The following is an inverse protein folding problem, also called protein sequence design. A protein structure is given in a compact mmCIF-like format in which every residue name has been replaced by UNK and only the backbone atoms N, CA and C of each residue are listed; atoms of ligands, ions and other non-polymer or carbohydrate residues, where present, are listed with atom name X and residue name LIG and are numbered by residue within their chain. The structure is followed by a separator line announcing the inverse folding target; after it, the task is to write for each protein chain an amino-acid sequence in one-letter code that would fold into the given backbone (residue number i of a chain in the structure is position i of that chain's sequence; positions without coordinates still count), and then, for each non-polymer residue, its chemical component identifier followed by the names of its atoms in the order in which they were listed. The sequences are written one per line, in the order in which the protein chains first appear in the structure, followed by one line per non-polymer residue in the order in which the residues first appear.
data_IF_720295891741
#
_entry.id   IF_720295891741
#
_cell.length_a   1.000
_cell.length_b   1.000
_cell.length_c   1.000
_cell.angle_alpha   90.00
_cell.angle_beta   90.00
_cell.angle_gamma   90.00
#
_symmetry.space_group_name_H-M   'P 1'
#
loop_
_entity.id
_entity.type
_entity.pdbx_description
1 polymer ?
#
# COMPACT_ATOMS: atom_id res chain seq x y z
N UNK A 1 -3.18 58.06 -1.68
CA UNK A 1 -4.23 56.76 -1.01
C UNK A 1 -3.76 56.09 0.04
N UNK A 2 -4.64 56.04 1.16
CA UNK A 2 -4.35 55.96 2.67
C UNK A 2 -4.43 54.85 3.33
N UNK A 3 -3.27 54.68 3.87
CA UNK A 3 -3.54 53.29 4.36
C UNK A 3 -4.41 53.22 5.64
N UNK A 4 -5.41 51.92 6.01
CA UNK A 4 -6.18 51.93 7.16
C UNK A 4 -5.20 50.54 8.01
N UNK A 5 -5.00 50.91 8.98
CA UNK A 5 -4.38 50.57 10.10
C UNK A 5 -5.47 50.21 10.81
N UNK A 6 -5.89 48.30 10.97
CA UNK A 6 -7.09 47.62 11.68
C UNK A 6 -5.86 46.80 13.08
N UNK A 7 -6.76 47.64 14.17
CA UNK A 7 -6.30 47.54 15.60
C UNK A 7 -6.25 46.04 16.25
N UNK A 8 -5.52 45.43 16.99
CA UNK A 8 -5.88 44.34 17.41
C UNK A 8 -5.96 44.53 18.44
N UNK A 9 -7.66 43.82 19.71
CA UNK A 9 -7.21 43.88 20.56
C UNK A 9 -7.04 43.24 21.91
N UNK A 10 -6.57 43.74 22.91
CA UNK A 10 -6.26 43.63 23.96
C UNK A 10 -6.48 42.47 25.33
N UNK A 11 -5.22 41.80 25.61
CA UNK A 11 -5.62 40.70 26.51
C UNK A 11 -5.95 41.39 27.56
N UNK A 12 -7.56 40.60 28.28
CA UNK A 12 -7.34 40.65 29.80
C UNK A 12 -7.57 39.39 30.31
N UNK A 13 -6.93 39.69 31.29
CA UNK A 13 -6.61 39.25 32.70
C UNK A 13 -8.16 38.48 32.96
N UNK A 14 -7.92 37.15 33.75
CA UNK A 14 -8.77 36.79 34.69
C UNK A 14 -8.17 35.70 35.95
N UNK A 15 -8.62 36.37 37.11
CA UNK A 15 -8.08 35.84 38.46
C UNK A 15 -9.25 34.65 38.65
N UNK A 16 -8.66 33.44 39.56
CA UNK A 16 -8.91 32.59 40.54
C UNK A 16 -9.95 32.84 41.06
N UNK A 17 -10.97 31.22 41.04
CA UNK A 17 -11.74 30.92 41.66
C UNK A 17 -11.49 30.02 42.72
N UNK A 18 -10.98 29.90 43.80
CA UNK A 18 -11.06 28.59 44.47
C UNK A 18 -12.46 28.51 45.47
N UNK A 19 -13.16 27.23 44.81
CA UNK A 19 -14.08 26.25 45.71
C UNK A 19 -13.45 25.42 46.52
N UNK A 20 -13.36 24.89 47.62
CA UNK A 20 -13.40 23.96 48.68
C UNK A 20 -14.29 23.37 48.72
N UNK A 21 -14.79 22.36 48.03
CA UNK A 21 -15.48 21.05 48.31
C UNK A 21 -14.85 19.88 48.98
N UNK A 22 -14.61 19.57 50.00
CA UNK A 22 -14.25 18.48 51.14
C UNK A 22 -15.86 17.43 50.65
N UNK A 23 -15.69 16.53 49.97
CA UNK A 23 -16.15 14.92 49.97
C UNK A 23 -15.34 13.78 50.10
N UNK A 24 -16.18 13.01 51.07
CA UNK A 24 -16.15 11.99 51.54
C UNK A 24 -15.33 10.85 50.58
N UNK A 25 -14.20 10.53 50.72
CA UNK A 25 -14.00 9.03 50.08
C UNK A 25 -14.16 7.92 50.73
N UNK A 26 -14.92 7.14 49.79
CA UNK A 26 -15.53 5.70 49.89
C UNK A 26 -14.70 4.79 48.79
N UNK A 27 -13.67 4.29 49.48
CA UNK A 27 -13.39 3.52 48.75
C UNK A 27 -13.41 2.16 48.50
N UNK A 28 -13.87 2.37 47.00
CA UNK A 28 -14.72 1.03 46.36
C UNK A 28 -13.31 -0.15 45.99
N UNK A 29 -13.70 -1.14 46.31
CA UNK A 29 -12.43 -2.11 46.25
C UNK A 29 -13.06 -2.87 44.93
N UNK A 30 -12.42 -1.95 43.42
CA UNK A 30 -12.73 -2.82 42.17
C UNK A 30 -11.99 -4.06 42.49
N UNK A 31 -12.37 -5.49 42.43
CA UNK A 31 -11.57 -6.35 41.63
C UNK A 31 -10.98 -6.30 40.78
N UNK A 32 -9.21 -6.54 41.21
CA UNK A 32 -8.83 -6.94 40.21
C UNK A 32 -9.13 -7.61 39.16
N UNK A 33 -9.35 -7.12 37.83
CA UNK A 33 -9.82 -7.94 36.61
C UNK A 33 -8.54 -8.60 36.70
N UNK A 34 -8.41 -9.38 35.61
CA UNK A 34 -7.49 -10.76 35.71
C UNK A 34 -7.19 -9.98 34.10
N UNK A 35 -5.71 -9.99 34.20
CA UNK A 35 -5.05 -9.19 32.93
C UNK A 35 -5.51 -10.31 31.87
N UNK A 36 -5.98 -9.59 31.05
CA UNK A 36 -5.96 -10.51 29.94
C UNK A 36 -4.68 -10.91 29.46
N UNK A 37 -4.31 -12.19 29.13
CA UNK A 37 -3.14 -12.26 28.66
C UNK A 37 -3.20 -11.94 27.17
N UNK A 38 -1.80 -11.40 26.53
CA UNK A 38 -1.97 -10.67 25.61
C UNK A 38 -1.86 -11.68 24.67
N UNK A 39 -2.96 -11.20 24.55
CA UNK A 39 -3.09 -12.39 22.73
C UNK A 39 -2.19 -12.10 21.80
N UNK A 40 -1.74 -13.17 21.57
CA UNK A 40 -0.50 -13.25 20.69
C UNK A 40 -0.44 -12.65 19.63
N UNK A 41 0.00 -11.45 19.82
CA UNK A 41 -0.06 -10.43 18.41
C UNK A 41 -0.10 -11.59 17.40
N UNK A 42 -1.22 -11.73 16.83
CA UNK A 42 -1.56 -12.46 15.20
C UNK A 42 -0.39 -11.72 14.42
N UNK A 43 0.86 -11.49 14.41
CA UNK A 43 1.64 -11.47 13.32
C UNK A 43 1.82 -10.95 12.04
N UNK A 44 1.44 -9.93 11.23
CA UNK A 44 1.72 -10.22 10.14
C UNK A 44 2.94 -10.34 9.23
N UNK A 45 2.75 -11.23 8.40
CA UNK A 45 4.07 -11.76 7.53
C UNK A 45 3.31 -11.28 6.29
N UNK A 46 4.55 -10.44 5.75
CA UNK A 46 4.87 -10.03 3.81
C UNK A 46 5.39 -10.49 3.14
N UNK A 47 5.44 -11.36 1.89
CA UNK A 47 6.22 -11.79 0.93
C UNK A 47 6.07 -10.97 -0.37
N UNK A 48 7.33 -10.85 -1.02
CA UNK A 48 7.21 -10.17 -2.01
C UNK A 48 6.88 -11.39 -3.07
N UNK A 49 5.96 -11.10 -4.07
CA UNK A 49 5.49 -11.89 -5.11
C UNK A 49 6.65 -11.17 -6.97
N UNK A 50 6.07 -11.70 -7.78
CA UNK A 50 6.94 -11.63 -8.79
C UNK A 50 6.27 -10.19 -9.18
N UNK A 51 7.31 -9.65 -9.67
CA UNK A 51 7.07 -8.52 -10.57
C UNK A 51 5.82 -7.34 -9.16
N UNK A 52 4.74 -6.95 -9.59
CA UNK A 52 3.68 -6.14 -8.11
C UNK A 52 3.62 -6.96 -7.20
N UNK A 53 3.59 -7.98 -7.34
CA UNK A 53 2.56 -9.07 -6.32
C UNK A 53 3.47 -9.11 -4.95
N UNK A 54 1.90 -8.90 -3.86
CA UNK A 54 2.28 -8.95 -2.57
C UNK A 54 1.68 -9.94 -1.87
N UNK A 55 2.23 -10.81 -0.85
CA UNK A 55 1.02 -11.38 0.26
C UNK A 55 1.29 -11.31 1.41
N UNK A 56 0.45 -11.10 2.00
CA UNK A 56 0.30 -10.57 3.24
C UNK A 56 -0.50 -11.89 4.27
N UNK A 57 0.38 -12.45 5.05
CA UNK A 57 -0.48 -13.50 5.90
C UNK A 57 -0.52 -13.55 6.98
N UNK A 58 -1.42 -13.85 8.26
CA UNK A 58 -2.01 -13.86 9.08
C UNK A 58 -1.62 -15.91 9.17
N UNK A 59 -1.77 -15.93 10.44
CA UNK A 59 -1.86 -17.44 10.80
C UNK A 59 -3.07 -17.97 9.96
N UNK A 60 -4.54 -17.61 9.87
CA UNK A 60 -5.56 -18.08 9.45
C UNK A 60 -6.15 -17.82 8.43
N UNK A 61 -5.32 -16.80 7.55
CA UNK A 61 -6.26 -15.69 6.44
C UNK A 61 -4.84 -15.23 5.78
N UNK A 62 -4.97 -14.94 4.47
CA UNK A 62 -3.91 -14.61 3.48
C UNK A 62 -4.93 -13.39 2.85
N UNK A 63 -4.14 -12.44 2.49
CA UNK A 63 -4.03 -11.20 1.68
C UNK A 63 -3.18 -11.58 -0.11
N UNK A 64 -3.33 -11.46 -0.98
CA UNK A 64 -2.81 -11.31 -2.06
C UNK A 64 -3.34 -9.71 -2.63
N UNK A 65 -2.13 -8.62 -2.86
CA UNK A 65 -2.26 -8.01 -3.95
C UNK A 65 -1.46 -8.45 -5.28
N UNK A 66 -2.01 -7.82 -6.33
CA UNK A 66 -1.67 -7.68 -7.61
C UNK A 66 -0.88 -9.31 -7.59
N UNK A 67 -1.71 -10.61 -7.26
CA UNK A 67 -0.74 -11.87 -7.70
C UNK A 67 -0.90 -12.34 -9.49
N UNK A 68 0.40 -12.89 -9.56
CA UNK A 68 0.43 -13.36 -10.83
C UNK A 68 1.47 -14.76 -11.17
N UNK A 69 0.26 -15.51 -12.09
CA UNK A 69 1.21 -16.80 -12.17
C UNK A 69 1.34 -16.97 -13.86
N UNK A 70 1.18 -16.01 -14.75
CA UNK A 70 1.35 -15.67 -16.05
C UNK A 70 1.93 -14.42 -16.41
N UNK A 71 2.94 -14.48 -16.94
CA UNK A 71 3.90 -13.47 -17.14
C UNK A 71 3.54 -12.72 -18.71
N UNK A 72 2.57 -13.18 -19.15
CA UNK A 72 1.86 -12.97 -20.27
C UNK A 72 2.57 -11.54 -20.89
N UNK A 73 2.51 -10.64 -20.45
CA UNK A 73 2.96 -9.30 -20.94
C UNK A 73 4.14 -8.84 -20.74
N UNK A 74 5.14 -9.33 -20.19
CA UNK A 74 6.50 -9.22 -20.14
C UNK A 74 7.22 -10.66 -20.96
N UNK A 75 6.64 -11.65 -20.58
CA UNK A 75 6.95 -13.36 -20.87
C UNK A 75 8.60 -13.62 -20.41
N UNK A 76 9.74 -13.20 -21.47
CA UNK A 76 10.93 -13.72 -21.13
C UNK A 76 11.26 -12.79 -20.60
N UNK A 77 11.20 -11.26 -20.56
CA UNK A 77 11.63 -10.28 -20.23
C UNK A 77 11.60 -9.93 -18.29
N UNK A 78 10.43 -10.75 -18.25
CA UNK A 78 10.55 -10.30 -16.22
C UNK A 78 11.71 -11.41 -15.89
N UNK A 79 12.33 -10.73 -15.28
CA UNK A 79 13.29 -11.64 -15.03
C UNK A 79 12.92 -12.17 -13.21
N UNK A 80 11.85 -11.58 -12.70
CA UNK A 80 11.08 -12.16 -11.36
C UNK A 80 10.89 -13.85 -11.57
N UNK A 81 11.33 -14.39 -10.53
CA UNK A 81 10.56 -15.87 -10.50
C UNK A 81 9.41 -15.90 -10.08
N UNK A 82 8.51 -16.37 -10.97
CA UNK A 82 6.36 -16.73 -10.30
C UNK A 82 6.94 -17.37 -9.09
N UNK A 83 5.79 -16.76 -7.87
CA UNK A 83 5.62 -17.46 -6.78
C UNK A 83 4.64 -18.58 -7.07
N UNK A 84 4.69 -19.39 -6.39
CA UNK A 84 2.98 -20.05 -6.17
C UNK A 84 1.90 -19.37 -5.21
N UNK A 85 0.42 -18.65 -5.80
CA UNK A 85 -0.47 -17.82 -5.01
C UNK A 85 -1.85 -18.95 -4.77
N UNK A 86 -1.15 -20.25 -4.85
CA UNK A 86 -2.12 -21.21 -4.18
C UNK A 86 -2.19 -22.07 -2.96
N UNK A 87 -0.79 -21.70 -2.23
CA UNK A 87 -0.14 -22.28 -1.05
C UNK A 87 -1.14 -20.93 -0.01
N UNK A 88 -2.01 -21.04 0.25
CA UNK A 88 -2.68 -19.70 0.86
C UNK A 88 -3.41 -20.39 2.17
N UNK A 89 -2.80 -19.70 3.21
CA UNK A 89 -3.56 -20.10 4.34
C UNK A 89 -4.82 -19.64 4.75
N UNK A 90 -5.60 -20.46 5.52
CA UNK A 90 -7.59 -20.37 5.82
C UNK A 90 -8.02 -19.54 5.32
N UNK A 91 -8.36 -18.94 5.39
CA UNK A 91 -9.41 -17.71 4.08
C UNK A 91 -8.61 -16.83 3.59
N UNK A 92 -9.01 -16.78 2.49
CA UNK A 92 -7.99 -15.91 1.37
C UNK A 92 -8.96 -15.09 0.40
N UNK A 93 -8.24 -13.84 0.40
CA UNK A 93 -8.72 -12.40 -0.10
C UNK A 93 -8.07 -12.14 -1.48
N UNK A 94 -8.37 -11.33 -2.24
CA UNK A 94 -7.43 -10.61 -3.55
C UNK A 94 -8.10 -9.19 -3.56
N UNK A 95 -6.47 -8.25 -3.71
CA UNK A 95 -6.80 -7.06 -3.96
C UNK A 95 -6.71 -6.86 -5.36
N UNK A 96 -6.97 -6.03 -6.36
CA UNK A 96 -6.42 -5.45 -7.89
C UNK A 96 -6.14 -3.83 -7.53
N UNK A 97 -5.12 -3.77 -8.26
CA UNK A 97 -4.83 -1.84 -7.96
C UNK A 97 -5.72 -1.73 -9.49
N UNK A 98 -5.54 -2.31 -10.16
CA UNK A 98 -6.18 -1.88 -11.90
C UNK A 98 -6.17 -3.23 -12.87
N UNK A 99 -6.35 -3.11 -13.91
CA UNK A 99 -6.58 -4.49 -14.66
C UNK A 99 -5.52 -4.27 -15.73
N UNK A 100 -4.38 -3.81 -15.79
CA UNK A 100 -3.49 -3.95 -16.87
C UNK A 100 -3.41 -5.47 -16.53
N UNK A 101 -2.47 -5.97 -17.52
CA UNK A 101 -2.36 -7.65 -17.62
C UNK A 101 -1.08 -8.13 -16.67
N UNK A 102 -0.29 -7.37 -16.51
CA UNK A 102 0.35 -7.76 -15.83
C UNK A 102 0.41 -7.12 -13.91
N UNK A 103 -0.59 -7.03 -13.49
CA UNK A 103 -1.13 -7.09 -12.29
C UNK A 103 -2.89 -7.51 -11.98
N UNK A 104 -3.57 -7.27 -13.28
CA UNK A 104 -4.72 -8.54 -13.34
C UNK A 104 -4.34 -10.05 -13.60
N UNK A 105 -4.42 -11.08 -13.29
CA UNK A 105 -4.11 -12.09 -13.73
C UNK A 105 -5.45 -13.28 -12.93
N UNK A 106 -6.07 -13.51 -14.13
CA UNK A 106 -7.91 -13.92 -13.81
C UNK A 106 -7.30 -15.68 -13.36
N UNK A 107 -6.03 -16.27 -13.71
CA UNK A 107 -5.72 -17.52 -13.10
C UNK A 107 -5.10 -17.44 -11.73
N UNK A 108 -4.58 -16.33 -11.22
CA UNK A 108 -3.98 -16.26 -10.01
C UNK A 108 -5.18 -15.90 -9.22
N UNK A 109 -5.67 -15.32 -9.28
CA UNK A 109 -6.94 -14.84 -8.66
C UNK A 109 -7.65 -15.90 -8.69
N UNK A 110 -8.10 -16.62 -9.97
CA UNK A 110 -8.74 -18.04 -9.05
C UNK A 110 -8.01 -18.75 -8.32
N UNK A 111 -6.93 -19.22 -8.96
CA UNK A 111 -5.76 -20.09 -7.79
C UNK A 111 -5.77 -19.51 -6.20
N UNK A 112 -5.70 -17.86 -5.54
CA UNK A 112 -5.52 -17.31 -4.29
C UNK A 112 -6.71 -17.76 -3.63
N UNK A 113 -8.49 -17.22 -4.12
CA UNK A 113 -9.38 -17.61 -3.93
C UNK A 113 -10.50 -18.95 -4.30
N UNK A 114 -9.47 -19.68 -4.01
CA UNK A 114 -10.19 -21.00 -4.18
C UNK A 114 -11.03 -21.85 -2.86
N UNK A 115 -10.58 -20.92 -2.01
CA UNK A 115 -11.43 -21.26 -0.60
C UNK A 115 -12.67 -19.65 0.07
N UNK A 116 -13.30 -19.61 -1.41
CA UNK A 116 -14.29 -18.77 -1.48
C UNK A 116 -14.15 -17.14 -0.93
N UNK A 117 -13.17 -16.77 -0.64
CA UNK A 117 -12.81 -15.46 -0.19
C UNK A 117 -13.05 -14.56 -1.38
N UNK A 118 -12.46 -13.11 -1.14
CA UNK A 118 -12.96 -11.78 -1.67
C UNK A 118 -12.26 -11.28 -2.39
N UNK A 119 -12.95 -11.23 -4.05
CA UNK A 119 -11.77 -10.18 -4.81
C UNK A 119 -12.38 -8.56 -4.43
N UNK A 120 -11.49 -8.01 -3.97
CA UNK A 120 -11.60 -6.06 -3.94
C UNK A 120 -10.88 -5.64 -5.25
N UNK A 121 -11.52 -4.37 -5.75
CA UNK A 121 -11.41 -3.53 -6.77
C UNK A 121 -11.54 -2.56 -6.82
N UNK A 122 -11.25 -1.51 -7.76
CA UNK A 122 -11.09 -0.07 -8.05
C UNK A 122 -13.10 -0.34 -8.44
N UNK A 123 -13.97 0.89 -7.41
CA UNK A 123 -14.98 0.99 -8.09
C UNK A 123 -15.03 1.69 -9.40
N UNK A 124 -15.39 1.30 -10.89
CA UNK A 124 -15.77 2.20 -11.87
C UNK A 124 -14.69 1.44 -12.41
N UNK A 125 -13.86 0.30 -12.46
CA UNK A 125 -13.61 -0.57 -13.79
C UNK A 125 -15.33 -1.32 -14.08
N UNK A 126 -14.68 -2.02 -15.54
CA UNK A 126 -15.66 -2.67 -15.93
C UNK A 126 -15.30 -4.53 -15.54
N UNK A 127 -16.67 -4.65 -15.29
CA UNK A 127 -16.84 -6.17 -14.97
C UNK A 127 -15.66 -7.31 -15.50
N UNK A 128 -14.76 -7.53 -14.39
CA UNK A 128 -13.57 -8.36 -14.97
C UNK A 128 -14.34 -9.96 -15.03
N UNK A 129 -13.46 -10.55 -15.84
CA UNK A 129 -13.68 -12.08 -15.88
C UNK A 129 -13.21 -12.58 -14.09
N UNK A 130 -14.24 -13.07 -13.93
CA UNK A 130 -13.97 -13.41 -12.22
C UNK A 130 -14.10 -15.08 -12.32
N UNK A 131 -13.76 -15.78 -11.27
CA UNK A 131 -13.87 -17.82 -11.18
C UNK A 131 -15.41 -17.41 -10.51
N UNK A 132 -16.26 -18.29 -10.83
CA UNK A 132 -17.85 -18.66 -10.71
C UNK A 132 -18.03 -18.19 -9.25
N UNK A 133 -16.94 -19.05 -8.74
CA UNK A 133 -16.73 -19.11 -7.01
C UNK A 133 -16.39 -17.54 -6.30
N UNK A 134 -15.90 -16.36 -6.99
CA UNK A 134 -15.60 -15.50 -6.21
C UNK A 134 -16.69 -14.18 -6.05
N UNK A 135 -16.41 -13.66 -4.91
CA UNK A 135 -17.15 -12.76 -4.37
C UNK A 135 -16.47 -11.47 -5.20
N UNK A 136 -16.68 -10.66 -5.40
CA UNK A 136 -16.73 -9.38 -6.59
C UNK A 136 -17.04 -8.41 -5.39
N UNK A 137 -15.98 -7.44 -4.94
CA UNK A 137 -16.32 -5.94 -3.79
C UNK A 137 -15.72 -5.02 -5.13
N UNK A 138 -16.59 -4.30 -5.63
CA UNK A 138 -15.74 -2.54 -5.86
C UNK A 138 -15.92 -2.21 -4.83
N UNK A 139 -15.01 -1.18 -4.85
CA UNK A 139 -14.57 -0.59 -3.54
C UNK A 139 -14.02 1.07 -4.07
N UNK A 140 -14.67 1.76 -2.97
CA UNK A 140 -14.88 3.41 -3.33
C UNK A 140 -13.64 4.30 -2.67
N UNK A 141 -13.01 4.63 -3.33
CA UNK A 141 -11.98 5.24 -2.61
C UNK A 141 -11.78 6.12 -1.08
N UNK A 142 -11.53 6.05 -0.11
CA UNK A 142 -11.00 6.64 0.64
C UNK A 142 -12.26 5.52 2.38
N UNK A 143 -12.96 4.32 1.27
CA UNK A 143 -13.58 3.74 2.22
C UNK A 143 -13.05 2.08 2.34
N UNK A 144 -12.91 2.06 4.04
CA UNK A 144 -12.40 1.05 4.37
C UNK A 144 -13.13 -0.61 3.71
N UNK A 145 -12.64 -1.32 3.20
CA UNK A 145 -13.31 -2.90 3.13
C UNK A 145 -12.80 -3.81 4.25
N UNK A 146 -13.65 -4.59 4.89
CA UNK A 146 -13.31 -5.73 5.75
C UNK A 146 -13.05 -7.10 5.24
N UNK A 147 -12.21 -7.30 5.05
CA UNK A 147 -11.50 -8.81 4.37
C UNK A 147 -11.06 -10.01 5.08
N UNK A 148 -12.28 -10.66 5.65
CA UNK A 148 -11.24 -11.40 7.10
C UNK A 148 -10.86 -10.04 8.20
N UNK A 149 -9.77 -10.78 8.66
CA UNK A 149 -8.82 -10.06 9.62
C UNK A 149 -8.09 -9.17 8.63
N UNK A 150 -8.64 -8.78 7.72
CA UNK A 150 -7.63 -7.73 7.07
C UNK A 150 -8.64 -6.24 6.97
N UNK A 151 -7.92 -4.79 7.38
CA UNK A 151 -9.16 -4.09 6.43
C UNK A 151 -7.90 -3.35 5.38
N UNK A 152 -9.02 -3.29 4.46
CA UNK A 152 -8.25 -2.81 3.36
C UNK A 152 -8.83 -0.93 2.63
N UNK A 153 -8.22 -0.31 2.38
CA UNK A 153 -9.01 0.49 1.64
C UNK A 153 -7.92 1.46 0.84
N UNK A 154 -9.18 1.77 -0.36
CA UNK A 154 -8.85 1.65 -1.81
C UNK A 154 -7.83 3.63 -1.59
N UNK A 155 -7.03 4.04 -1.78
CA UNK A 155 -6.98 5.66 -1.85
C UNK A 155 -6.29 5.56 -3.01
N UNK A 156 -6.04 7.19 -3.85
CA UNK A 156 -6.02 7.66 -4.73
C UNK A 156 -4.48 7.12 -5.28
N UNK A 157 -4.44 6.67 -6.99
CA UNK A 157 -2.99 6.56 -7.67
C UNK A 157 -3.48 7.33 -8.80
N UNK A 158 -2.80 7.56 -10.01
CA UNK A 158 -2.64 8.06 -10.88
C UNK A 158 -2.23 7.33 -11.74
N UNK A 159 -2.85 6.00 -12.86
CA UNK A 159 -2.00 5.33 -14.32
C UNK A 159 -1.63 6.53 -15.02
N UNK A 160 -0.75 5.81 -15.81
CA UNK A 160 0.53 6.77 -16.61
C UNK A 160 -0.38 6.42 -18.13
N UNK A 161 -1.46 5.28 -17.91
CA UNK A 161 -2.30 5.77 -19.48
C UNK A 161 -3.62 6.39 -19.03
N UNK A 162 -4.09 7.26 -17.75
CA UNK A 162 -5.33 7.71 -17.29
C UNK A 162 -6.36 6.62 -16.97
N UNK A 163 -5.98 5.37 -16.88
CA UNK A 163 -6.92 4.05 -16.39
C UNK A 163 -7.28 4.47 -15.12
N UNK A 164 -8.05 3.16 -15.10
CA UNK A 164 -9.10 3.46 -13.41
C UNK A 164 -7.40 2.72 -12.27
N UNK A 165 -7.40 3.25 -11.27
CA UNK A 165 -6.32 2.46 -11.07
C UNK A 165 -6.35 2.94 -9.32
N UNK A 166 -6.33 1.98 -8.41
CA UNK A 166 -5.67 2.91 -6.58
C UNK A 166 -4.76 2.34 -5.87
N UNK A 167 -3.81 2.95 -5.02
CA UNK A 167 -3.21 2.53 -4.29
C UNK A 167 -4.16 1.61 -3.86
N UNK A 168 -3.22 0.42 -2.45
CA UNK A 168 -4.18 0.35 -1.00
C UNK A 168 -3.15 0.59 0.21
N UNK A 169 -4.16 0.69 1.21
CA UNK A 169 -3.63 0.67 2.37
C UNK A 169 -4.51 -0.57 2.81
N UNK A 170 -3.50 -1.09 3.94
CA UNK A 170 -3.93 -2.54 4.04
C UNK A 170 -3.60 -2.81 5.64
N UNK A 171 -4.27 -2.78 6.81
CA UNK A 171 -4.35 -2.77 8.28
C UNK A 171 -4.60 -4.35 8.63
N UNK A 172 -3.94 -5.07 9.29
CA UNK A 172 -3.69 -6.59 9.78
C UNK A 172 -2.83 -6.91 10.82
N UNK A 173 -2.80 -7.27 12.31
CA UNK A 173 -1.79 -7.83 12.70
C UNK A 173 -1.20 -6.99 14.09
N UNK A 174 -1.86 -5.76 13.77
CA UNK A 174 -1.20 -4.20 14.14
C UNK A 174 -0.13 -3.61 13.54
N UNK A 175 0.00 -4.13 12.18
CA UNK A 175 1.17 -3.23 11.08
C UNK A 175 -0.14 -2.42 9.75
N UNK A 176 0.64 -2.04 9.81
CA UNK A 176 0.30 -0.98 8.37
C UNK A 176 0.68 -1.06 6.93
N UNK A 177 0.51 -1.18 6.20
CA UNK A 177 1.56 -1.77 4.43
C UNK A 177 0.18 -0.56 3.56
N UNK A 178 1.44 0.07 2.89
CA UNK A 178 1.28 0.47 1.67
C UNK A 178 1.26 -0.30 0.72
N UNK A 179 0.72 -0.05 -0.71
CA UNK A 179 0.60 -0.68 -1.88
C UNK A 179 0.57 0.11 -2.82
N UNK A 180 1.49 0.53 -3.51
CA UNK A 180 1.01 1.64 -4.89
C UNK A 180 0.57 1.37 -6.04
N UNK A 181 0.85 -0.38 -6.22
CA UNK A 181 0.69 -0.45 -7.74
C UNK A 181 2.10 0.39 -8.81
N UNK A 182 1.33 0.31 -9.95
CA UNK A 182 2.31 1.63 -10.33
C UNK A 182 1.93 2.69 -10.61
N UNK A 183 1.54 3.00 -10.01
CA UNK A 183 1.24 4.51 -9.60
C UNK A 183 1.98 5.77 -10.49
N UNK A 184 2.23 6.86 -10.83
CA UNK A 184 3.04 7.83 -10.77
C UNK A 184 2.41 8.69 -9.60
N UNK A 185 3.55 9.81 -10.40
CA UNK A 185 3.87 11.21 -8.51
C UNK A 185 2.23 11.64 -8.51
N UNK A 186 2.01 12.04 -7.68
CA UNK A 186 0.22 12.55 -7.24
C UNK A 186 0.16 13.68 -6.19
N UNK A 187 -0.30 14.44 -6.34
CA UNK A 187 -0.61 15.25 -4.98
C UNK A 187 -1.26 14.34 -3.50
N UNK A 188 -1.55 13.32 -3.80
CA UNK A 188 -2.55 12.19 -2.69
C UNK A 188 -1.37 12.06 -1.79
N UNK A 189 -0.14 12.27 -1.76
CA UNK A 189 0.56 11.45 -0.72
C UNK A 189 0.12 11.89 0.87
N UNK A 190 0.35 13.40 0.92
CA UNK A 190 0.57 14.37 2.37
C UNK A 190 -0.85 13.66 2.55
N UNK A 191 -1.89 13.51 2.33
CA UNK A 191 -3.14 13.37 2.64
C UNK A 191 -3.33 11.99 3.17
N UNK A 192 -2.73 11.17 2.28
CA UNK A 192 -2.87 9.52 2.41
C UNK A 192 -1.84 9.32 3.99
N UNK A 193 -0.50 10.04 3.93
CA UNK A 193 0.25 9.82 4.89
C UNK A 193 -0.25 10.48 6.32
N UNK A 194 -0.99 11.57 6.27
CA UNK A 194 -1.70 12.30 7.40
C UNK A 194 -2.82 11.15 8.05
N UNK A 195 -3.42 10.86 6.76
CA UNK A 195 -4.57 9.97 7.29
C UNK A 195 -4.26 8.42 7.96
N UNK A 196 -3.26 7.97 7.03
CA UNK A 196 -2.72 6.36 7.52
C UNK A 196 -1.05 6.27 7.81
N UNK A 197 -1.14 7.30 7.98
CA UNK A 197 0.64 6.74 8.29
C UNK A 197 0.94 7.06 9.70
N UNK A 198 2.15 6.68 10.26
CA UNK A 198 3.20 5.69 9.48
C UNK A 198 2.96 4.63 9.14
N UNK A 199 3.61 4.12 8.36
CA UNK A 199 3.08 2.46 7.69
C UNK A 199 4.86 1.72 8.25
N UNK A 200 4.28 0.71 8.58
CA UNK A 200 5.41 -0.57 8.82
C UNK A 200 6.37 -0.98 7.64
N UNK A 201 5.95 -0.86 6.00
CA UNK A 201 6.43 -1.11 4.61
C UNK A 201 5.75 -0.35 3.73
N UNK A 202 6.20 0.22 2.84
CA UNK A 202 5.30 0.23 1.82
C UNK A 202 5.97 -0.04 0.74
N UNK A 203 5.36 -1.12 -0.13
CA UNK A 203 5.70 -1.33 -1.11
C UNK A 203 5.17 -0.36 -2.72
N UNK A 204 6.72 0.37 -3.45
CA UNK A 204 6.31 1.13 -4.61
C UNK A 204 6.67 0.45 -5.76
N UNK A 205 6.35 1.36 -6.65
CA UNK A 205 7.14 0.95 -8.21
C UNK A 205 8.25 2.20 -8.02
N UNK A 206 9.61 1.43 -9.21
CA UNK A 206 10.64 2.11 -8.69
C UNK A 206 11.21 2.19 -10.11
N UNK A 207 10.52 1.24 -11.30
CA UNK A 207 11.00 1.51 -12.57
C UNK A 207 11.40 3.07 -13.24
N UNK A 208 10.06 4.07 -12.91
CA UNK A 208 10.32 4.98 -14.03
C UNK A 208 9.85 4.74 -15.32
N UNK A 209 8.98 3.83 -15.73
CA UNK A 209 9.07 3.07 -17.20
C UNK A 209 8.49 4.30 -18.18
N UNK A 210 9.00 4.36 -19.41
CA UNK A 210 8.60 5.32 -20.39
C UNK A 210 7.54 4.85 -21.76
N UNK A 211 6.63 5.11 -21.97
CA UNK A 211 5.85 4.18 -22.91
C UNK A 211 5.98 5.13 -24.67
N UNK A 212 6.82 4.16 -25.44
CA UNK A 212 6.58 4.77 -26.81
C UNK A 212 5.08 4.31 -27.65
N UNK A 213 4.65 3.94 -27.24
CA UNK A 213 3.17 2.90 -28.12
C UNK A 213 2.24 4.42 -28.14
N UNK A 214 2.08 5.30 -26.98
CA UNK A 214 1.33 6.19 -27.02
C UNK A 214 1.74 7.36 -27.95
N UNK A 215 0.73 8.14 -28.99
CA UNK A 215 1.04 9.07 -29.66
C UNK A 215 0.25 10.22 -29.36
N UNK A 216 0.91 11.66 -28.81
CA UNK A 216 2.39 11.66 -29.16
C UNK A 216 3.39 11.02 -28.19
N UNK A 217 4.32 10.80 -28.35
CA UNK A 217 5.10 10.48 -26.95
C UNK A 217 5.08 10.89 -26.11
N UNK A 218 4.72 11.05 -24.61
CA UNK A 218 5.40 12.18 -23.97
C UNK A 218 6.78 12.44 -23.43
N UNK A 219 7.97 11.03 -23.38
CA UNK A 219 8.89 11.16 -22.22
C UNK A 219 8.54 11.05 -20.92
N UNK A 220 7.85 11.43 -20.82
CA UNK A 220 7.66 11.22 -19.01
C UNK A 220 7.19 10.01 -18.55
N UNK A 221 8.03 9.64 -17.30
CA UNK A 221 7.95 8.73 -16.36
C UNK A 221 6.17 8.05 -16.29
N UNK A 222 5.94 7.31 -16.76
CA UNK A 222 4.63 6.75 -16.43
C UNK A 222 4.17 5.86 -15.18
N UNK A 223 5.51 5.41 -14.51
CA UNK A 223 5.68 5.06 -13.07
C UNK A 223 6.45 5.76 -12.57
N UNK A 224 6.49 5.76 -10.83
CA UNK A 224 7.17 6.45 -10.11
C UNK A 224 8.74 5.92 -10.64
N UNK A 225 9.65 7.60 -10.62
CA UNK A 225 10.99 6.74 -10.04
C UNK A 225 11.65 6.68 -9.08
N UNK A 226 13.01 6.01 -8.76
CA UNK A 226 13.47 5.76 -7.65
C UNK A 226 13.15 6.75 -6.93
N UNK A 227 13.49 8.03 -7.05
CA UNK A 227 13.79 9.02 -6.25
C UNK A 227 12.49 9.58 -6.18
N UNK A 228 11.54 9.75 -6.47
CA UNK A 228 9.86 9.82 -6.39
C UNK A 228 9.13 8.40 -5.58
N UNK A 229 9.81 7.35 -5.27
CA UNK A 229 9.40 6.79 -4.71
C UNK A 229 9.65 6.79 -3.36
N UNK A 230 11.23 7.23 -3.30
CA UNK A 230 11.52 7.43 -1.58
C UNK A 230 11.02 8.37 -1.24
N UNK A 231 10.69 9.51 -1.68
CA UNK A 231 10.33 10.70 -1.69
C UNK A 231 8.94 10.87 -1.12
N UNK A 232 8.18 9.75 -1.94
CA UNK A 232 6.70 9.36 -1.23
C UNK A 232 6.54 8.61 -0.37
N UNK A 233 8.01 7.59 0.15
CA UNK A 233 7.75 6.37 1.18
C UNK A 233 8.45 7.58 2.56
N UNK A 234 8.83 8.72 2.13
CA UNK A 234 8.94 9.64 3.32
C UNK A 234 8.29 10.56 3.64
N UNK A 235 7.09 10.99 2.98
CA UNK A 235 5.86 11.46 2.99
C UNK A 235 4.81 10.29 4.08
N UNK A 236 5.08 9.41 3.51
CA UNK A 236 4.21 8.25 3.75
C UNK A 236 4.36 7.81 5.33
N UNK A 237 5.30 8.37 6.24
CA UNK A 237 6.14 7.96 6.76
C UNK A 237 6.71 6.64 6.72
N UNK A 238 6.90 6.02 5.96
CA UNK A 238 7.02 4.64 5.88
C UNK A 238 8.45 4.03 6.80
N UNK A 239 8.42 2.85 7.40
CA UNK A 239 9.27 2.69 8.17
C UNK A 239 10.32 1.86 7.42
N UNK A 240 9.76 1.27 6.44
CA UNK A 240 10.81 0.11 5.02
C UNK A 240 10.34 0.78 3.69
N UNK A 241 10.67 0.94 2.75
CA UNK A 241 10.28 0.93 1.61
C UNK A 241 10.89 -0.31 1.16
N UNK A 242 10.09 -0.83 0.40
CA UNK A 242 10.22 -2.61 -0.43
C UNK A 242 10.18 -2.27 -2.15
N UNK A 243 11.11 -2.14 -2.83
CA UNK A 243 11.06 -1.83 -4.18
C UNK A 243 10.17 -3.10 -5.05
N UNK A 244 9.05 -2.46 -5.81
CA UNK A 244 8.46 -3.32 -6.53
C UNK A 244 8.38 -3.25 -7.97
N UNK A 245 7.90 -3.79 -9.10
CA UNK A 245 7.87 -3.23 -10.57
C UNK A 245 9.22 -2.41 -10.76
N UNK A 246 10.61 -3.49 -11.16
CA UNK A 246 11.29 -3.53 -12.04
C UNK A 246 12.20 -4.46 -12.19
N UNK A 247 13.17 -4.10 -13.44
CA UNK A 247 14.12 -4.94 -14.07
C UNK A 247 13.30 -5.07 -15.35
N UNK A 248 12.78 -5.04 -16.28
CA UNK A 248 12.11 -5.44 -17.68
C UNK A 248 13.62 -4.81 -18.40
N UNK A 249 13.69 -5.58 -19.64
CA UNK A 249 14.59 -4.91 -20.26
C UNK A 249 14.54 -5.46 -21.65
N UNK A 250 14.86 -4.78 -23.02
CA UNK A 250 14.90 -5.03 -23.91
C UNK A 250 13.15 -5.61 -24.46
N UNK A 251 12.86 -4.78 -24.19
CA UNK A 251 11.03 -4.37 -24.90
C UNK A 251 11.22 -3.38 -25.69
N UNK A 252 10.59 -3.18 -26.73
CA UNK A 252 9.82 -2.31 -28.12
C UNK A 252 9.30 -1.25 -27.33
N UNK A 253 9.75 -0.42 -27.81
CA UNK A 253 8.65 1.28 -26.82
C UNK A 253 8.62 1.15 -25.59
N UNK A 254 9.42 0.56 -24.94
CA UNK A 254 9.46 0.11 -23.36
C UNK A 254 10.73 0.50 -22.59
N UNK A 255 10.75 1.40 -21.72
CA UNK A 255 12.20 1.43 -20.96
C UNK A 255 11.93 1.62 -20.00
N UNK A 256 12.59 1.48 -18.71
CA UNK A 256 13.15 1.53 -17.94
C UNK A 256 13.90 2.84 -17.35
N UNK A 257 14.29 3.38 -16.41
CA UNK A 257 15.12 3.92 -15.91
C UNK A 257 16.46 3.25 -15.87
N UNK A 258 17.73 4.22 -16.15
CA UNK A 258 19.00 3.40 -16.16
C UNK A 258 19.07 2.79 -14.27
N UNK A 259 19.97 1.86 -13.60
CA UNK A 259 19.81 1.35 -12.63
C UNK A 259 19.07 1.75 -11.84
N UNK A 260 17.71 1.05 -11.84
CA UNK A 260 16.90 1.62 -10.69
C UNK A 260 17.14 1.54 -9.34
N UNK A 261 17.79 0.34 -9.09
CA UNK A 261 17.72 -0.10 -7.43
C UNK A 261 19.29 0.76 -7.39
N UNK A 262 20.14 0.56 -7.73
CA UNK A 262 21.15 1.71 -7.32
C UNK A 262 20.83 3.36 -7.46
N UNK A 263 20.32 4.03 -8.09
CA UNK A 263 19.30 5.16 -8.22
C UNK A 263 18.57 5.14 -7.06
N UNK A 264 17.62 3.99 -6.37
CA UNK A 264 16.90 3.89 -4.86
C UNK A 264 17.75 3.81 -3.86
N UNK A 265 18.94 3.25 -3.97
CA UNK A 265 19.86 3.57 -2.60
C UNK A 265 20.34 4.46 -2.48
N UNK A 266 20.83 5.49 -3.83
CA UNK A 266 21.65 6.74 -3.37
C UNK A 266 20.65 7.82 -2.84
N UNK A 267 18.74 7.76 -3.31
CA UNK A 267 18.55 8.34 -3.35
C UNK A 267 18.00 7.89 -1.54
N UNK A 268 17.93 7.29 -1.33
CA UNK A 268 16.92 6.65 0.17
C UNK A 268 18.13 7.58 1.42
N UNK A 269 19.36 6.98 1.04
CA UNK A 269 20.53 7.30 1.56
C UNK A 269 21.06 8.67 1.99
N UNK A 270 20.74 9.77 1.22
CA UNK A 270 20.11 11.21 0.79
C UNK A 270 19.26 11.40 2.11
N UNK A 271 18.17 11.11 1.70
CA UNK A 271 16.87 10.95 2.54
C UNK A 271 16.56 10.20 4.08
N UNK A 272 17.73 9.19 4.36
CA UNK A 272 17.11 8.09 5.92
C UNK A 272 16.28 7.93 5.60
N UNK A 273 15.46 7.35 4.17
CA UNK A 273 14.80 6.17 3.89
C UNK A 273 14.98 4.82 4.15
N UNK A 274 14.21 4.36 5.05
CA UNK A 274 15.38 2.47 5.07
C UNK A 274 14.44 1.98 4.05
N UNK A 275 15.67 0.94 3.24
CA UNK A 275 14.92 0.21 2.33
C UNK A 275 15.12 -1.09 2.70
N UNK A 276 14.41 -2.18 1.61
CA UNK A 276 14.81 -3.40 2.23
C UNK A 276 14.37 -4.07 0.22
N UNK A 277 15.74 -4.36 -0.02
CA UNK A 277 14.81 -4.89 -1.24
C UNK A 277 15.16 -6.54 -1.24
N UNK A 278 13.83 -6.90 -1.57
CA UNK A 278 13.50 -8.45 -1.40
C UNK A 278 13.04 -9.36 -2.56
N UNK A 279 14.03 -10.13 -2.51
CA UNK A 279 13.62 -11.52 -3.48
C UNK A 279 12.24 -12.23 -3.70
N UNK A 280 11.42 -11.86 -5.02
CA UNK A 280 10.49 -12.66 -5.03
C UNK A 280 10.15 -14.03 -4.52
N UNK A 281 9.53 -14.42 -3.73
CA UNK A 281 9.04 -15.49 -2.70
C UNK A 281 9.86 -15.64 -1.38
N UNK A 282 10.90 -14.35 -0.79
CA UNK A 282 11.55 -14.18 0.15
C UNK A 282 10.36 -13.35 1.17
N UNK A 283 10.46 -13.46 2.22
CA UNK A 283 9.16 -12.55 3.41
C UNK A 283 10.07 -11.85 4.10
N UNK A 284 9.69 -10.53 4.37
CA UNK A 284 9.95 -9.45 4.58
C UNK A 284 10.42 -9.59 6.37
N UNK A 285 11.77 -8.56 6.47
CA UNK A 285 11.79 -8.85 7.83
C UNK A 285 11.48 -6.91 8.46
N UNK A 286 10.80 -7.38 9.64
CA UNK A 286 10.24 -6.34 9.90
C UNK A 286 11.14 -5.20 11.17
N UNK A 287 11.25 -4.21 11.21
CA UNK A 287 12.46 -3.50 12.25
C UNK A 287 11.89 -3.85 13.24
N UNK A 288 12.93 -3.75 14.01
CA UNK A 288 12.68 -4.12 15.64
C UNK A 288 12.07 -2.20 16.12
#
# INVERSE_FOLDING_TARGET
MKHDSVNAPALGSRRRFLARCAGVAAAALVPAGAAASPAAMRSLRAQRLAWAGVRLQLPESTLLIDPLVNPATWGKALPDRLVPVNDVLGESHVLVTHTHSDHFDADAVAAALSKGGTLAYPAGLQPMPLPAAARARPSALWEPQLLGDFTATPVPASDGYGDTQVSWVVTAGGRRIFHGGDTQWHGHWWRIGRQFGPFDAAFLPINGATFGWREPVSGQPGVLTPEQAVAAAAILGARTLVPIHYGISGMDNYAEVDDPLGRLRKAAGDRAVPVQVVEPGAWLTWPA
#
